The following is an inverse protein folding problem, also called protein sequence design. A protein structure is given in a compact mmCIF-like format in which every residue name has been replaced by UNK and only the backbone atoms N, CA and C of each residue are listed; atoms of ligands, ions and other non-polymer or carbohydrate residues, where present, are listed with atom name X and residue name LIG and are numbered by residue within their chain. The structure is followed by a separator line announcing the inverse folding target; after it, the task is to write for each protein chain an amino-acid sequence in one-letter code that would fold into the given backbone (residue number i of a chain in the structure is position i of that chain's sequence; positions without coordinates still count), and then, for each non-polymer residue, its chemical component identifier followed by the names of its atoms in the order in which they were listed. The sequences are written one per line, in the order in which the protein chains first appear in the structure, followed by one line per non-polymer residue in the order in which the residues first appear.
data_IF_278058551605
#
_entry.id   IF_278058551605
#
_cell.length_a   1.000
_cell.length_b   1.000
_cell.length_c   1.000
_cell.angle_alpha   90.00
_cell.angle_beta   90.00
_cell.angle_gamma   90.00
#
_symmetry.space_group_name_H-M   'P 1'
#
loop_
_entity.id
_entity.type
_entity.pdbx_description
1 polymer ?
#
# COMPACT_ATOMS: atom_id res chain seq x y z
N UNK A 1 3.64 -7.74 22.16
CA UNK A 1 4.64 -8.36 20.88
C UNK A 1 4.20 -7.66 20.05
N UNK A 2 5.28 -6.89 18.84
CA UNK A 2 4.49 -6.47 17.86
C UNK A 2 4.89 -7.16 16.47
N UNK A 3 3.77 -7.67 15.73
CA UNK A 3 4.31 -8.80 14.84
C UNK A 3 3.61 -8.54 13.37
N UNK A 4 3.22 -7.52 13.31
CA UNK A 4 2.63 -6.72 11.61
C UNK A 4 2.63 -4.81 11.90
N UNK A 5 3.27 -4.36 11.27
CA UNK A 5 3.45 -3.25 10.72
C UNK A 5 2.95 -2.74 9.72
N UNK A 6 1.97 -1.64 9.23
CA UNK A 6 1.79 -1.13 8.28
C UNK A 6 1.51 0.28 8.16
N UNK A 7 1.99 1.27 7.32
CA UNK A 7 1.79 2.43 6.85
C UNK A 7 1.34 2.93 5.97
N UNK A 8 0.65 3.98 5.58
CA UNK A 8 0.67 4.98 4.81
C UNK A 8 1.76 5.20 3.96
N UNK A 9 1.26 5.66 2.63
CA UNK A 9 2.78 5.99 2.13
C UNK A 9 2.87 7.58 1.97
N UNK A 10 2.13 8.39 1.23
CA UNK A 10 2.55 9.92 0.66
C UNK A 10 2.43 10.75 2.22
N UNK A 11 3.10 11.63 2.11
CA UNK A 11 3.47 12.16 3.03
C UNK A 11 3.49 11.64 4.80
N UNK A 12 3.94 10.31 4.70
CA UNK A 12 3.83 9.68 5.61
C UNK A 12 5.07 8.45 5.68
N UNK A 13 5.19 7.86 4.87
CA UNK A 13 6.72 6.54 4.82
C UNK A 13 7.63 7.62 3.58
N UNK A 14 7.04 8.14 2.93
CA UNK A 14 7.52 9.17 1.87
C UNK A 14 7.12 10.30 2.13
N UNK A 15 8.34 11.15 2.39
CA UNK A 15 8.36 12.61 2.86
C UNK A 15 7.58 13.27 1.86
N UNK A 16 7.03 14.26 2.07
CA UNK A 16 6.69 15.73 1.04
C UNK A 16 7.73 15.78 0.23
N UNK A 17 7.15 15.98 -0.95
CA UNK A 17 8.05 16.26 -2.19
C UNK A 17 9.31 15.43 -2.53
N UNK A 18 9.12 14.29 -2.15
CA UNK A 18 9.87 13.17 -2.26
C UNK A 18 9.19 12.02 -3.17
N UNK A 19 10.28 11.58 -4.15
CA UNK A 19 9.72 10.11 -5.25
C UNK A 19 9.77 9.09 -4.33
N UNK A 20 10.38 8.89 -3.57
CA UNK A 20 10.66 7.52 -2.65
C UNK A 20 11.10 7.61 -1.49
N UNK A 21 10.89 6.27 -0.72
CA UNK A 21 11.25 6.19 0.91
C UNK A 21 12.51 6.30 0.95
N UNK A 22 13.34 6.92 1.93
CA UNK A 22 14.75 7.28 2.24
C UNK A 22 15.41 5.56 2.72
N UNK A 23 16.58 5.83 2.62
CA UNK A 23 17.25 4.69 2.74
C UNK A 23 16.97 4.14 4.45
N UNK A 24 17.34 5.23 4.99
CA UNK A 24 17.19 4.57 6.56
C UNK A 24 15.50 3.64 6.71
N UNK A 25 14.66 4.50 6.17
CA UNK A 25 13.22 3.67 6.55
C UNK A 25 13.57 2.30 5.44
N UNK A 26 13.72 1.93 4.29
CA UNK A 26 14.31 1.21 3.88
C UNK A 26 15.08 -0.09 4.36
N UNK A 27 15.92 0.25 5.66
CA UNK A 27 16.94 -0.47 6.25
C UNK A 27 15.80 -0.91 7.74
N UNK A 28 15.27 0.22 7.74
CA UNK A 28 14.37 -0.35 9.13
C UNK A 28 13.12 -1.24 8.99
N UNK A 29 12.81 -1.16 8.19
CA UNK A 29 11.57 -2.33 7.40
C UNK A 29 12.79 -2.99 6.77
N UNK A 30 13.47 -3.60 6.29
CA UNK A 30 14.19 -5.06 6.64
C UNK A 30 15.18 -5.53 7.64
N UNK A 31 15.26 -4.30 8.95
CA UNK A 31 15.40 -4.84 10.04
C UNK A 31 13.96 -5.56 11.00
N UNK A 32 12.91 -4.94 10.73
CA UNK A 32 11.56 -5.18 11.07
C UNK A 32 11.08 -6.76 10.62
N UNK A 33 11.43 -7.47 9.09
CA UNK A 33 11.22 -8.40 8.55
C UNK A 33 12.38 -9.14 8.86
N UNK A 34 13.61 -8.92 9.08
CA UNK A 34 14.45 -9.81 9.76
C UNK A 34 14.44 -10.30 10.98
N UNK A 35 13.87 -9.87 12.11
CA UNK A 35 12.78 -9.89 13.25
C UNK A 35 11.92 -10.62 13.15
N UNK A 36 11.11 -11.06 12.36
CA UNK A 36 9.61 -11.78 11.51
C UNK A 36 8.54 -11.24 12.39
N UNK A 37 8.64 -9.65 11.95
CA UNK A 37 7.45 -9.05 11.70
C UNK A 37 6.75 -8.77 10.32
N UNK A 38 6.13 -8.79 9.79
CA UNK A 38 5.41 -8.76 8.80
C UNK A 38 5.95 -7.00 8.76
N UNK A 39 5.77 -6.73 7.81
CA UNK A 39 6.05 -5.14 7.36
C UNK A 39 5.24 -5.02 5.75
N UNK A 40 4.59 -3.82 5.65
CA UNK A 40 4.06 -3.31 4.29
C UNK A 40 3.24 -2.05 3.92
N UNK A 41 2.90 -1.55 2.50
CA UNK A 41 2.22 -0.43 2.73
C UNK A 41 0.53 -0.64 3.18
N UNK A 42 -0.29 0.60 3.56
CA UNK A 42 -1.47 0.53 3.78
C UNK A 42 -1.74 1.75 2.38
N UNK A 43 -2.08 1.84 1.32
CA UNK A 43 -2.47 3.02 0.75
C UNK A 43 -3.93 3.04 0.28
N UNK A 44 -3.91 4.27 -0.55
CA UNK A 44 -4.82 3.81 -1.99
C UNK A 44 -4.59 3.83 -3.23
N UNK A 45 -3.26 3.74 -3.42
CA UNK A 45 -2.49 3.80 -4.43
C UNK A 45 -2.73 2.14 -5.07
N UNK A 46 -2.70 1.71 -6.16
CA UNK A 46 -2.56 0.34 -6.50
C UNK A 46 -0.98 -0.33 -6.87
N UNK A 47 -0.73 -1.78 -6.42
CA UNK A 47 0.23 -1.98 -6.10
C UNK A 47 1.25 -2.03 -7.90
N UNK A 48 0.72 -1.78 -8.61
CA UNK A 48 1.44 -1.44 -9.67
C UNK A 48 2.23 -0.29 -9.61
N UNK A 49 1.67 0.68 -8.34
CA UNK A 49 2.40 2.07 -8.07
C UNK A 49 2.66 2.35 -6.87
N UNK A 50 3.14 1.04 -6.56
CA UNK A 50 3.81 1.28 -4.85
C UNK A 50 5.23 0.53 -5.06
N UNK A 51 5.87 -0.76 -6.13
CA UNK A 51 6.90 -0.73 -6.02
C UNK A 51 8.12 0.43 -6.12
N UNK A 52 7.92 1.33 -6.77
CA UNK A 52 8.88 2.72 -7.44
C UNK A 52 9.51 3.32 -5.97
N UNK A 53 8.14 3.38 -5.09
CA UNK A 53 8.68 4.12 -4.05
C UNK A 53 9.56 3.21 -3.16
N UNK A 54 9.71 2.08 -3.13
CA UNK A 54 10.14 1.25 -2.51
C UNK A 54 11.81 0.66 -3.32
N UNK A 55 12.17 1.81 -4.28
CA UNK A 55 13.11 1.17 -5.22
C UNK A 55 13.08 0.00 -5.78
N UNK A 56 11.57 -0.15 -5.72
CA UNK A 56 11.44 -1.75 -6.53
C UNK A 56 11.92 -2.87 -5.71
N UNK A 57 12.37 -2.39 -4.14
CA UNK A 57 12.86 -3.61 -3.37
C UNK A 57 11.30 -4.57 -2.69
N UNK A 58 11.24 -5.45 -3.05
CA UNK A 58 9.89 -6.81 -2.99
C UNK A 58 9.59 -6.80 -1.83
N UNK A 59 10.27 -7.27 -1.18
CA UNK A 59 10.28 -7.63 0.13
C UNK A 59 9.88 -6.30 0.99
N UNK A 60 10.16 -5.00 1.06
CA UNK A 60 9.35 -4.07 1.10
C UNK A 60 7.61 -3.79 1.33
N UNK A 61 7.29 -4.79 0.10
CA UNK A 61 5.96 -4.32 -0.36
C UNK A 61 5.14 -5.54 -0.78
N UNK A 62 5.20 -6.59 -0.77
CA UNK A 62 5.07 -8.42 -0.80
C UNK A 62 3.52 -8.23 -0.01
N UNK A 63 4.10 -8.09 1.25
CA UNK A 63 2.30 -7.98 2.08
C UNK A 63 2.20 -6.03 1.94
N UNK A 64 1.03 -6.27 1.36
CA UNK A 64 0.36 -4.88 1.38
C UNK A 64 -1.32 -5.06 1.34
N UNK A 65 -2.07 -3.72 1.79
CA UNK A 65 -3.18 -3.23 2.12
C UNK A 65 -3.02 -2.50 0.77
N UNK A 66 -3.64 -2.23 -0.25
CA UNK A 66 -3.37 -1.46 -1.99
C UNK A 66 -4.97 -1.43 -2.23
N UNK A 67 -5.26 -0.12 -2.93
CA UNK A 67 -6.41 0.34 -3.47
C UNK A 67 -7.54 0.63 -2.64
N UNK A 68 -7.06 1.53 -1.30
CA UNK A 68 -7.79 1.63 0.25
C UNK A 68 -8.29 0.83 0.63
N UNK A 69 -7.42 -0.75 0.70
CA UNK A 69 -7.65 -1.83 1.04
C UNK A 69 -8.73 -3.26 0.48
N UNK A 70 -9.26 -2.28 -0.96
CA UNK A 70 -9.74 -3.12 -2.09
C UNK A 70 -8.98 -4.54 -2.65
N UNK A 71 -7.33 -4.17 -2.44
CA UNK A 71 -6.93 -5.48 -2.35
C UNK A 71 -6.00 -5.67 -1.49
N UNK A 72 -5.85 -7.19 -0.75
CA UNK A 72 -4.82 -7.64 0.22
C UNK A 72 -3.90 -8.60 -0.76
N UNK A 73 -2.60 -8.11 0.03
CA UNK A 73 -1.60 -9.13 -0.30
C UNK A 73 -1.03 -10.01 0.84
N UNK A 74 -0.45 -10.56 1.23
CA UNK A 74 0.79 -11.49 1.88
C UNK A 74 1.44 -12.38 1.23
N UNK A 75 2.74 -11.92 1.79
CA UNK A 75 3.72 -12.96 1.10
C UNK A 75 3.80 -12.65 -0.42
N UNK A 76 3.59 -12.26 -1.19
CA UNK A 76 3.38 -11.60 -2.48
C UNK A 76 2.03 -12.04 -3.01
N UNK A 77 1.17 -13.02 -2.06
CA UNK A 77 0.10 -13.59 -2.58
C UNK A 77 -0.67 -12.43 -2.39
N UNK A 78 -1.72 -12.64 -3.50
CA UNK A 78 -3.48 -12.03 -3.26
C UNK A 78 -4.33 -12.86 -2.46
N UNK A 79 -4.53 -12.00 -1.01
CA UNK A 79 -5.43 -12.65 0.02
C UNK A 79 -6.50 -12.27 0.08
N UNK A 80 -7.25 -11.57 -0.35
CA UNK A 80 -8.26 -10.44 -0.70
C UNK A 80 -8.22 -9.61 -1.80
N UNK A 81 -9.35 -9.49 -3.12
CA UNK A 81 -10.18 -8.53 -3.74
C UNK A 81 -11.53 -8.00 -3.41
N UNK A 82 -11.91 -6.67 -3.26
CA UNK A 82 -13.00 -6.59 -3.64
C UNK A 82 -13.59 -5.90 -4.36
N UNK A 83 -14.50 -5.62 -5.33
CA UNK A 83 -15.34 -4.60 -6.60
C UNK A 83 -16.07 -3.99 -5.71
N UNK A 84 -16.02 -2.56 -6.36
CA UNK A 84 -17.42 -1.45 -6.10
C UNK A 84 -18.39 -2.17 -6.74
N UNK A 85 -19.13 -2.06 -6.58
CA UNK A 85 -20.84 -2.06 -6.54
C UNK A 85 -21.01 -1.28 -7.85
N UNK A 86 -21.16 -1.68 -9.37
CA UNK A 86 -21.51 -1.22 -10.34
C UNK A 86 -22.74 -0.36 -10.48
N UNK A 87 -23.35 -0.52 -9.56
CA UNK A 87 -25.24 0.24 -9.68
C UNK A 87 -24.25 1.19 -8.81
N UNK A 88 -24.11 0.84 -7.43
CA UNK A 88 -23.60 2.50 -6.54
C UNK A 88 -22.87 3.18 -7.25
N UNK A 89 -21.61 3.14 -8.05
CA UNK A 89 -20.69 3.39 -9.02
C UNK A 89 -21.42 4.30 -9.91
N UNK A 90 -22.42 3.99 -10.63
CA UNK A 90 -23.66 4.28 -11.81
C UNK A 90 -24.00 5.84 -10.61
N UNK A 91 -24.48 5.63 -9.36
CA UNK A 91 -25.34 6.58 -8.55
C UNK A 91 -24.17 7.72 -8.23
N UNK A 92 -23.22 7.28 -7.82
CA UNK A 92 -22.45 8.53 -7.46
C UNK A 92 -21.92 9.39 -8.94
N UNK A 93 -21.67 7.78 -10.23
CA UNK A 93 -21.25 9.21 -11.42
C UNK A 93 -22.33 10.54 -12.04
N UNK A 94 -23.55 9.64 -11.73
CA UNK A 94 -25.13 10.30 -12.27
C UNK A 94 -25.01 11.66 -11.46
N UNK A 95 -24.47 11.73 -10.04
CA UNK A 95 -24.25 12.59 -9.22
C UNK A 95 -23.11 13.60 -9.69
N UNK A 96 -22.36 13.25 -10.08
CA UNK A 96 -20.32 14.12 -10.04
C UNK A 96 -20.81 14.88 -11.43
N UNK A 97 -21.52 13.78 -12.53
CA UNK A 97 -21.49 14.48 -13.74
C UNK A 97 -22.42 15.49 -14.00
N UNK A 98 -22.99 16.01 -13.19
CA UNK A 98 -23.65 16.84 -13.22
C UNK A 98 -23.54 18.81 -13.06
N UNK A 99 -22.62 18.62 -12.77
CA UNK A 99 -21.51 20.31 -13.06
C UNK A 99 -21.02 20.20 -14.01
#
# INVERSE_FOLDING_TARGET
MIELVVTDLDDTLVARNKLIASKRCLHSIHQMLNAGVVCGPATGRDISHVGYLYRFDKACYQTAIVANGMRVYYNGEGVLTKELDREGMRKADDVVSQD
#
